data_IF_977089317028
#
_entry.id   IF_977089317028
#
_cell.length_a   1.000
_cell.length_b   1.000
_cell.length_c   1.000
_cell.angle_alpha   90.00
_cell.angle_beta   90.00
_cell.angle_gamma   90.00
#
_symmetry.space_group_name_H-M   'P 1'
#
loop_
_entity.id
_entity.type
_entity.pdbx_description
1 polymer ?
#
# COMPACT_ATOMS: atom_id res chain seq x y z
N UNK A 1 18.37 6.03 8.78
CA UNK A 1 17.93 6.70 7.44
C UNK A 1 16.72 6.98 7.34
N UNK A 2 16.16 7.26 8.03
CA UNK A 2 14.90 8.33 8.30
C UNK A 2 14.11 9.07 7.01
N UNK A 3 15.28 9.87 6.70
CA UNK A 3 14.91 11.21 5.65
C UNK A 3 15.56 11.24 4.15
N UNK A 4 15.18 9.66 3.76
CA UNK A 4 15.17 9.44 2.30
C UNK A 4 13.73 9.31 1.85
N UNK A 5 13.55 9.85 0.81
CA UNK A 5 12.00 10.23 -0.24
C UNK A 5 11.49 8.27 0.12
N UNK A 6 12.47 6.96 0.03
CA UNK A 6 11.50 5.85 0.29
C UNK A 6 10.99 5.23 1.73
N UNK A 7 12.35 5.82 2.65
CA UNK A 7 11.49 5.70 3.87
C UNK A 7 10.05 6.69 4.54
N UNK A 8 10.04 7.79 3.64
CA UNK A 8 8.95 8.96 4.06
C UNK A 8 7.99 8.08 3.34
N UNK A 9 7.90 7.47 2.08
CA UNK A 9 6.98 6.81 1.74
C UNK A 9 6.35 5.77 2.07
N UNK A 10 7.54 4.56 2.60
CA UNK A 10 6.98 3.53 3.49
C UNK A 10 6.54 4.15 4.84
N UNK A 11 6.77 5.14 5.55
CA UNK A 11 6.08 5.27 6.68
C UNK A 11 4.41 6.30 6.39
N UNK A 12 4.46 6.73 5.29
CA UNK A 12 3.26 7.46 4.61
C UNK A 12 2.03 6.21 4.28
N UNK A 13 2.58 5.14 4.09
CA UNK A 13 1.90 3.78 3.95
C UNK A 13 1.05 2.91 5.41
N UNK A 14 1.99 3.10 6.10
CA UNK A 14 1.83 3.01 7.30
C UNK A 14 0.79 3.64 7.96
N UNK A 15 0.87 4.90 8.16
CA UNK A 15 0.41 5.93 8.75
C UNK A 15 -0.81 5.79 7.93
N UNK A 16 -1.64 5.66 6.84
CA UNK A 16 -2.68 5.71 6.06
C UNK A 16 -3.67 4.77 6.37
N UNK A 17 -3.15 3.40 6.86
CA UNK A 17 -3.64 2.36 6.84
C UNK A 17 -3.88 1.80 8.28
N UNK A 18 -3.40 2.65 9.34
CA UNK A 18 -3.43 2.43 10.93
C UNK A 18 -5.18 2.39 11.26
N UNK A 19 -5.92 1.45 11.94
CA UNK A 19 -4.60 0.72 12.63
C UNK A 19 -4.54 -0.69 12.25
N UNK A 20 -4.56 -0.52 10.86
CA UNK A 20 -4.57 -2.15 9.96
C UNK A 20 -2.90 -2.61 9.60
N UNK A 21 -2.46 -3.22 9.84
CA UNK A 21 -0.74 -3.59 9.73
C UNK A 21 -0.93 -3.75 8.06
N UNK A 22 0.20 -4.24 7.61
CA UNK A 22 1.10 -3.86 6.15
C UNK A 22 1.43 -5.38 6.47
N UNK A 23 1.20 -6.44 6.07
CA UNK A 23 1.74 -7.90 6.38
C UNK A 23 2.75 -8.18 4.63
N UNK A 24 2.99 -7.29 4.03
CA UNK A 24 3.32 -7.16 2.64
C UNK A 24 3.67 -6.54 1.85
N UNK A 25 4.23 -5.96 0.88
CA UNK A 25 4.46 -4.92 -0.01
C UNK A 25 5.28 -5.61 -1.45
N UNK A 26 4.83 -5.71 -2.03
CA UNK A 26 5.47 -5.29 -3.42
C UNK A 26 5.65 -4.82 -4.46
N UNK A 27 6.99 -4.66 -5.31
CA UNK A 27 6.83 -3.80 -6.10
C UNK A 27 7.39 -4.46 -7.41
N UNK A 28 6.47 -4.03 -8.66
CA UNK A 28 6.97 -4.70 -9.83
C UNK A 28 7.08 -3.51 -10.81
N UNK A 29 8.40 -3.63 -11.43
CA UNK A 29 8.78 -2.75 -12.44
C UNK A 29 8.60 -3.27 -13.59
N UNK A 30 7.59 -2.70 -14.56
CA UNK A 30 7.18 -2.77 -16.05
C UNK A 30 8.06 -2.74 -16.69
N UNK A 31 8.08 -2.85 -17.71
CA UNK A 31 9.35 -2.57 -19.10
C UNK A 31 8.86 -1.17 -19.62
N UNK A 32 8.59 -0.80 -19.79
CA UNK A 32 8.18 1.25 -19.26
C UNK A 32 9.28 1.63 -18.26
N UNK A 33 9.67 1.04 -17.15
CA UNK A 33 10.20 1.32 -16.04
C UNK A 33 9.45 2.07 -15.18
N UNK A 34 7.87 1.78 -14.99
CA UNK A 34 7.01 2.32 -14.24
C UNK A 34 7.03 1.25 -13.25
N UNK A 35 6.34 1.55 -11.91
CA UNK A 35 6.50 0.51 -10.74
C UNK A 35 4.84 0.96 -10.19
N UNK A 36 4.99 -0.43 -10.51
CA UNK A 36 3.28 -1.08 -9.57
C UNK A 36 3.79 -1.37 -8.49
N UNK A 37 3.19 -0.80 -7.27
CA UNK A 37 3.33 -1.25 -5.59
C UNK A 37 1.89 -1.75 -5.26
N UNK A 38 2.10 -2.73 -4.54
CA UNK A 38 1.08 -3.70 -4.01
C UNK A 38 1.79 -3.92 -2.87
N UNK A 39 0.51 -3.11 -1.68
CA UNK A 39 0.05 -3.62 -0.52
C UNK A 39 -0.79 -4.69 -0.05
N UNK A 40 -0.40 -5.53 1.12
CA UNK A 40 -1.34 -6.44 1.21
C UNK A 40 -1.30 -6.29 2.86
N UNK A 41 -2.61 -5.84 2.95
CA UNK A 41 -3.14 -5.67 4.79
C UNK A 41 -3.55 -7.18 5.13
N UNK A 42 -3.56 -6.87 6.80
CA UNK A 42 -4.02 -8.26 7.09
C UNK A 42 -5.41 -8.62 7.09
N UNK A 43 -5.82 -10.02 6.62
CA UNK A 43 -6.81 -10.35 6.00
C UNK A 43 -7.91 -10.10 7.30
N UNK A 44 -7.64 -10.64 8.28
CA UNK A 44 -8.75 -10.38 9.76
C UNK A 44 -9.23 -8.98 9.81
N UNK A 45 -8.75 -7.64 8.67
CA UNK A 45 -9.38 -6.43 9.03
C UNK A 45 -10.51 -5.95 8.16
N UNK A 46 -10.03 -7.31 6.84
CA UNK A 46 -10.86 -6.99 5.88
C UNK A 46 -12.27 -6.18 5.86
N UNK A 47 -13.03 -6.72 6.48
CA UNK A 47 -14.44 -6.63 6.74
C UNK A 47 -14.43 -4.91 7.12
N UNK A 48 -13.43 -4.66 8.01
CA UNK A 48 -13.53 -3.84 8.65
C UNK A 48 -12.98 -2.36 7.72
N UNK A 49 -11.97 -2.89 6.90
CA UNK A 49 -11.34 -1.70 6.22
C UNK A 49 -11.42 -1.62 4.51
N UNK A 50 -12.15 -2.81 4.10
CA UNK A 50 -11.86 -3.00 2.63
C UNK A 50 -12.72 -1.89 1.76
N UNK A 51 -13.77 -1.06 2.19
CA UNK A 51 -14.43 0.18 2.04
C UNK A 51 -13.59 1.32 1.54
N UNK A 52 -12.53 1.46 2.05
CA UNK A 52 -11.49 2.75 2.60
C UNK A 52 -10.24 2.60 1.77
N UNK A 53 -9.70 1.55 1.26
CA UNK A 53 -9.13 0.60 -0.09
C UNK A 53 -9.20 1.83 -0.99
N UNK A 54 -9.67 2.07 -1.69
CA UNK A 54 -9.91 3.15 -3.22
C UNK A 54 -9.10 4.29 -2.75
N UNK A 55 -9.97 4.95 -1.50
CA UNK A 55 -9.47 5.85 -0.78
C UNK A 55 -7.66 6.31 -0.85
N UNK A 56 -7.74 5.24 -0.17
CA UNK A 56 -6.18 5.41 0.45
C UNK A 56 -5.22 5.00 -0.92
N UNK A 57 -5.54 4.76 -1.70
CA UNK A 57 -4.93 4.69 -3.16
C UNK A 57 -4.86 6.15 -3.68
N UNK A 58 -6.31 6.76 -3.49
CA UNK A 58 -6.40 8.01 -4.04
C UNK A 58 -5.33 8.99 -3.35
N UNK A 59 -5.11 8.99 -2.03
CA UNK A 59 -4.72 9.91 -0.87
C UNK A 59 -3.26 9.69 -1.19
N UNK A 60 -2.58 8.63 -1.60
CA UNK A 60 -1.36 7.73 -1.54
C UNK A 60 -0.93 8.69 -2.99
N UNK A 61 -1.69 8.46 -3.84
CA UNK A 61 -1.38 9.05 -5.27
C UNK A 61 -1.62 10.67 -5.30
N UNK A 62 -2.26 11.51 -4.47
CA UNK A 62 -2.31 12.45 -4.70
C UNK A 62 -1.13 13.43 -4.08
N UNK A 63 -0.71 12.52 -2.67
CA UNK A 63 0.38 13.03 -2.10
C UNK A 63 1.72 13.05 -2.93
N UNK A 64 1.92 11.41 -3.42
CA UNK A 64 3.51 11.08 -3.97
C UNK A 64 3.80 10.68 -5.32
N UNK A 65 2.61 10.97 -6.02
CA UNK A 65 2.34 10.69 -7.29
C UNK A 65 2.58 9.34 -8.14
N UNK A 66 2.48 8.32 -6.80
CA UNK A 66 2.81 7.13 -7.10
C UNK A 66 1.11 6.08 -7.10
N UNK A 67 1.12 5.40 -8.43
CA UNK A 67 0.24 4.22 -7.78
C UNK A 67 0.36 3.43 -7.16
N UNK A 68 -0.51 2.72 -6.51
CA UNK A 68 -0.52 1.44 -5.45
C UNK A 68 -1.75 1.18 -5.30
N UNK A 69 -1.73 -0.25 -5.32
CA UNK A 69 -3.16 -0.82 -4.87
C UNK A 69 -3.12 -1.44 -3.25
N UNK A 70 -3.94 -1.60 -2.24
CA UNK A 70 -4.22 -2.34 -1.22
C UNK A 70 -5.09 -3.28 -1.65
N UNK A 71 -4.54 -4.55 -1.21
CA UNK A 71 -5.24 -5.87 -1.47
C UNK A 71 -4.82 -6.63 0.06
N UNK A 72 -6.19 -7.62 0.44
CA UNK A 72 -5.94 -8.82 1.18
C UNK A 72 -5.46 -10.13 0.19
N UNK A 73 -4.96 -10.38 1.19
CA UNK A 73 -3.82 -11.89 0.68
C UNK A 73 -4.73 -13.22 0.60
N UNK A 74 -5.10 -13.27 -0.89
CA UNK A 74 -5.74 -14.94 -1.23
C UNK A 74 -5.05 -15.94 0.00
N UNK A 75 -5.95 -16.78 0.99
CA UNK A 75 -5.23 -17.75 1.86
C UNK A 75 -4.99 -18.93 0.46
N UNK A 76 -3.41 -19.03 0.36
CA UNK A 76 -3.16 -19.98 -0.66
C UNK A 76 -3.45 -21.50 -0.04
N UNK A 77 -4.66 -21.88 -0.67
CA UNK A 77 -4.69 -23.13 -0.86
C UNK A 77 -4.00 -24.38 -1.58
#
# INVERSE_FOLDING_TARGET
>A
RSRTLTAVYDALLEDLVYPVEIVGKRIRIKLDGTQLIKVHLDKNEQTNIEHKVDTFAAVYKKLTGRDVTFEFPETWN
#
